data_IF_389238334813
#
_entry.id   IF_389238334813
#
_cell.length_a   1.000
_cell.length_b   1.000
_cell.length_c   1.000
_cell.angle_alpha   90.00
_cell.angle_beta   90.00
_cell.angle_gamma   90.00
#
_symmetry.space_group_name_H-M   'P 1'
#
loop_
_entity.id
_entity.type
_entity.pdbx_description
1 polymer ?
#
# COMPACT_ATOMS: atom_id res chain seq x y z
N UNK A 1 3.30 15.97 -12.21
CA UNK A 1 2.68 16.66 -14.11
C UNK A 1 3.66 16.02 -15.11
N UNK A 2 2.92 15.88 -16.69
CA UNK A 2 3.18 15.04 -17.63
C UNK A 2 4.86 16.30 -18.24
N UNK A 3 5.58 15.41 -18.59
CA UNK A 3 7.16 16.76 -19.15
C UNK A 3 6.66 16.90 -20.14
N UNK A 4 5.55 16.78 -21.08
CA UNK A 4 5.24 17.68 -21.91
C UNK A 4 4.70 18.90 -22.14
N UNK A 5 4.53 19.29 -20.93
CA UNK A 5 4.18 20.73 -20.42
C UNK A 5 4.65 20.96 -19.76
N UNK A 6 6.51 21.40 -19.52
CA UNK A 6 7.28 21.55 -18.79
C UNK A 6 7.29 23.02 -19.40
N UNK A 7 7.53 23.32 -20.44
CA UNK A 7 8.31 24.66 -21.04
C UNK A 7 6.40 25.74 -21.79
N UNK A 8 5.07 25.03 -21.70
CA UNK A 8 4.34 25.68 -21.50
C UNK A 8 3.70 25.73 -20.59
N UNK A 9 3.59 25.23 -19.61
CA UNK A 9 2.87 25.17 -18.23
C UNK A 9 3.89 25.91 -17.35
N UNK A 10 4.70 24.71 -16.59
CA UNK A 10 6.05 25.13 -15.80
C UNK A 10 6.98 25.99 -15.31
N UNK A 11 7.07 26.05 -16.80
CA UNK A 11 8.03 27.59 -16.81
C UNK A 11 7.20 28.71 -16.93
N UNK A 12 6.37 28.57 -17.20
CA UNK A 12 5.37 29.95 -17.48
C UNK A 12 4.96 30.06 -16.29
N UNK A 13 4.66 29.57 -15.30
CA UNK A 13 3.87 29.39 -13.92
C UNK A 13 5.48 29.94 -13.43
N UNK A 14 6.57 29.55 -13.28
CA UNK A 14 7.98 30.19 -12.71
C UNK A 14 8.12 31.46 -13.02
N UNK A 15 8.14 32.17 -14.33
CA UNK A 15 8.08 33.09 -14.86
C UNK A 15 7.11 34.13 -14.60
N UNK A 16 5.61 33.78 -14.45
CA UNK A 16 4.80 34.57 -13.95
C UNK A 16 4.81 35.10 -12.23
N UNK A 17 4.99 33.83 -11.79
CA UNK A 17 5.28 34.33 -10.17
C UNK A 17 6.31 34.98 -10.24
N UNK A 18 8.12 34.88 -10.30
CA UNK A 18 8.32 35.85 -10.22
C UNK A 18 8.22 37.39 -10.82
N UNK A 19 7.85 37.34 -12.10
CA UNK A 19 7.78 38.51 -11.91
C UNK A 19 6.73 39.43 -11.27
N UNK A 20 5.42 38.58 -10.80
CA UNK A 20 3.96 39.63 -10.40
C UNK A 20 4.33 38.93 -8.64
N UNK A 21 5.11 38.21 -8.35
CA UNK A 21 5.25 38.12 -6.46
C UNK A 21 7.14 37.98 -6.52
N UNK A 22 7.33 37.79 -7.24
CA UNK A 22 9.54 37.47 -6.63
C UNK A 22 9.55 36.72 -5.91
N UNK A 23 8.68 35.47 -6.00
CA UNK A 23 8.79 34.18 -5.30
C UNK A 23 8.47 33.26 -6.45
N UNK A 24 9.19 31.49 -6.14
CA UNK A 24 8.99 30.74 -6.75
C UNK A 24 7.55 29.84 -6.66
N UNK A 25 6.69 29.26 -7.17
CA UNK A 25 5.45 29.19 -7.28
C UNK A 25 5.25 27.76 -6.47
N UNK A 26 6.44 27.14 -6.66
CA UNK A 26 6.33 25.50 -5.79
C UNK A 26 8.12 25.29 -5.55
N UNK A 27 7.67 24.49 -4.45
CA UNK A 27 9.42 23.95 -3.92
C UNK A 27 9.67 22.57 -4.76
N UNK A 28 9.17 21.54 -5.52
CA UNK A 28 9.24 20.25 -5.70
C UNK A 28 8.45 20.71 -7.20
N UNK A 29 8.88 19.88 -7.88
CA UNK A 29 8.32 19.93 -9.72
C UNK A 29 8.62 17.86 -9.85
N UNK A 30 7.37 17.21 -9.71
CA UNK A 30 7.42 15.96 -9.95
C UNK A 30 6.84 15.76 -11.53
N UNK A 31 8.04 15.25 -12.18
CA UNK A 31 7.51 14.84 -13.80
C UNK A 31 7.75 13.71 -13.98
N UNK A 32 6.38 12.79 -14.18
CA UNK A 32 6.41 12.03 -14.72
C UNK A 32 6.05 11.81 -16.24
N UNK A 33 6.31 10.45 -16.94
CA UNK A 33 5.93 10.03 -18.02
C UNK A 33 4.37 10.17 -18.63
N UNK A 34 4.53 9.76 -20.35
CA UNK A 34 2.92 9.74 -20.52
C UNK A 34 2.68 8.48 -20.73
N UNK A 35 1.27 7.68 -20.67
CA UNK A 35 0.79 6.69 -20.46
C UNK A 35 0.67 6.14 -22.52
N UNK A 36 1.62 5.55 -22.70
CA UNK A 36 1.54 5.20 -24.33
C UNK A 36 0.50 4.04 -24.48
N UNK A 37 -0.01 3.84 -25.67
CA UNK A 37 -0.69 2.73 -25.92
C UNK A 37 0.16 1.35 -25.53
N UNK A 38 -0.39 0.12 -25.95
CA UNK A 38 0.19 -1.17 -26.07
C UNK A 38 1.75 -1.49 -26.95
N UNK A 39 1.22 -0.80 -28.00
CA UNK A 39 2.68 -0.53 -28.99
C UNK A 39 3.71 0.40 -28.78
N UNK A 40 3.31 1.64 -27.24
CA UNK A 40 4.47 2.47 -27.28
C UNK A 40 3.83 3.82 -28.20
N UNK A 41 2.71 3.83 -28.79
CA UNK A 41 2.76 5.10 -29.05
C UNK A 41 1.56 6.47 -28.46
N UNK A 42 2.09 7.80 -28.91
CA UNK A 42 1.06 8.32 -28.08
C UNK A 42 -0.47 8.53 -28.24
N UNK A 43 -0.63 8.12 -27.05
CA UNK A 43 -2.86 8.27 -27.13
C UNK A 43 -3.01 9.63 -27.55
N UNK A 44 -4.15 9.45 -28.80
CA UNK A 44 -4.47 10.63 -29.38
C UNK A 44 -5.66 10.45 -29.48
N UNK A 45 -6.65 11.23 -29.89
CA UNK A 45 -8.12 11.38 -30.17
C UNK A 45 -8.07 10.47 -31.76
N UNK A 46 -7.06 11.53 -32.54
CA UNK A 46 -7.19 11.50 -33.75
C UNK A 46 -6.72 9.77 -34.43
N UNK A 47 -5.65 9.01 -33.35
CA UNK A 47 -5.67 7.71 -33.42
C UNK A 47 -6.59 6.73 -32.87
N UNK A 48 -7.33 7.25 -32.38
CA UNK A 48 -8.58 6.55 -31.75
C UNK A 48 -7.74 5.35 -30.84
N UNK A 49 -6.77 5.53 -30.16
CA UNK A 49 -5.89 4.53 -29.62
C UNK A 49 -6.09 5.33 -28.11
N UNK A 50 -7.29 6.45 -27.93
CA UNK A 50 -7.00 6.86 -26.06
C UNK A 50 -7.90 5.46 -25.63
N UNK A 51 -8.10 5.12 -24.18
CA UNK A 51 -8.57 4.71 -23.50
C UNK A 51 -8.99 5.35 -22.34
N UNK A 52 -10.48 5.21 -22.14
CA UNK A 52 -11.68 6.02 -21.55
C UNK A 52 -11.09 5.09 -19.95
N UNK A 53 -10.53 5.93 -19.12
CA UNK A 53 -10.31 5.41 -17.19
C UNK A 53 -11.42 5.67 -17.01
N UNK A 54 -12.91 6.13 -17.55
CA UNK A 54 -14.00 5.58 -16.93
C UNK A 54 -14.37 4.30 -17.04
N UNK A 55 -14.64 3.76 -18.70
CA UNK A 55 -14.62 2.37 -19.33
C UNK A 55 -13.95 1.31 -17.76
N UNK A 56 -12.39 2.05 -17.87
CA UNK A 56 -12.06 1.10 -17.16
C UNK A 56 -12.03 0.43 -15.19
N UNK A 57 -12.52 1.84 -15.17
CA UNK A 57 -12.83 1.70 -13.72
C UNK A 57 -14.49 0.89 -13.73
N UNK A 58 -15.23 1.31 -14.68
CA UNK A 58 -16.65 0.31 -14.62
C UNK A 58 -16.64 -1.23 -14.77
N UNK A 59 -15.64 -1.38 -15.28
CA UNK A 59 -15.19 -2.86 -15.76
C UNK A 59 -13.93 -3.10 -14.52
N UNK A 60 -13.19 -2.77 -13.65
CA UNK A 60 -11.96 -3.54 -12.92
C UNK A 60 -11.99 -2.89 -11.82
N UNK A 61 -13.01 -0.91 -11.73
CA UNK A 61 -12.79 -0.81 -10.24
C UNK A 61 -11.12 0.74 -10.27
N UNK A 62 -11.59 1.59 -9.47
CA UNK A 62 -11.05 2.41 -9.48
C UNK A 62 -9.53 2.11 -8.94
N UNK A 63 -10.14 1.32 -7.70
CA UNK A 63 -7.86 0.65 -7.15
C UNK A 63 -7.35 0.28 -8.15
N UNK A 64 -7.84 -0.96 -8.93
CA UNK A 64 -7.31 -1.40 -9.62
C UNK A 64 -6.63 -0.58 -10.67
N UNK A 65 -7.11 0.20 -11.38
CA UNK A 65 -7.04 1.35 -12.27
C UNK A 65 -5.33 2.46 -11.51
N UNK A 66 -5.23 2.64 -10.75
CA UNK A 66 -4.82 3.66 -9.65
C UNK A 66 -3.73 3.18 -9.41
N UNK A 67 -3.62 1.10 -8.64
CA UNK A 67 -2.08 0.66 -8.31
C UNK A 67 -1.67 0.04 -9.87
N UNK A 68 -2.24 -0.07 -11.33
CA UNK A 68 -1.98 -0.22 -12.67
C UNK A 68 -1.06 1.06 -13.16
N UNK A 69 -1.52 2.04 -13.08
CA UNK A 69 -0.65 2.83 -13.07
C UNK A 69 0.39 3.88 -12.71
N UNK A 70 0.42 3.85 -11.63
CA UNK A 70 1.77 3.63 -10.98
C UNK A 70 2.43 2.48 -10.45
N UNK A 71 2.43 1.42 -10.66
CA UNK A 71 3.15 -0.01 -10.09
C UNK A 71 3.90 -0.11 -11.59
N UNK A 72 5.18 -0.13 -11.07
CA UNK A 72 6.22 -0.33 -12.31
C UNK A 72 7.12 0.78 -13.45
N UNK A 73 6.22 1.88 -12.60
CA UNK A 73 6.50 3.50 -13.30
C UNK A 73 8.01 3.94 -12.73
N UNK A 74 9.01 4.28 -13.16
CA UNK A 74 10.43 4.87 -12.56
C UNK A 74 10.05 6.18 -13.05
N UNK A 75 10.36 6.93 -11.90
CA UNK A 75 9.98 8.56 -12.44
C UNK A 75 10.21 9.40 -13.61
N UNK A 76 9.69 9.98 -14.23
CA UNK A 76 10.41 10.46 -15.94
C UNK A 76 9.51 9.69 -17.00
N UNK A 77 9.68 8.21 -16.44
CA UNK A 77 10.10 7.47 -17.78
C UNK A 77 8.45 7.32 -18.28
N UNK A 78 8.36 6.81 -19.52
CA UNK A 78 6.97 6.15 -20.09
C UNK A 78 6.82 5.11 -19.65
N UNK A 79 4.66 5.05 -19.70
CA UNK A 79 4.38 3.60 -19.47
C UNK A 79 4.00 3.39 -20.40
N UNK A 80 3.65 2.12 -20.37
CA UNK A 80 2.48 1.42 -21.76
C UNK A 80 1.27 0.95 -20.76
N UNK A 81 0.47 1.05 -21.20
CA UNK A 81 -0.62 0.55 -21.25
C UNK A 81 -0.71 -0.78 -21.95
N UNK A 82 -1.29 -1.80 -20.57
CA UNK A 82 -1.55 -3.92 -20.69
C UNK A 82 -2.54 -3.38 -19.94
N UNK A 83 -3.57 -4.68 -20.67
CA UNK A 83 -4.56 -4.93 -19.79
C UNK A 83 -4.62 -5.66 -18.91
N UNK A 84 -2.81 -6.36 -19.26
CA UNK A 84 -2.75 -7.42 -18.35
C UNK A 84 -2.39 -6.89 -17.40
N UNK A 85 -2.07 -6.03 -17.14
CA UNK A 85 -1.71 -5.14 -15.67
C UNK A 85 -2.57 -4.86 -14.78
N UNK A 86 -3.76 -4.22 -15.64
CA UNK A 86 -4.59 -4.09 -14.78
C UNK A 86 -5.36 -5.06 -14.01
N UNK A 87 -5.53 -6.80 -15.03
CA UNK A 87 -5.77 -7.67 -14.21
C UNK A 87 -4.84 -8.11 -13.09
N UNK A 88 -3.48 -8.31 -13.23
CA UNK A 88 -2.64 -8.12 -11.88
C UNK A 88 -3.08 -7.40 -10.83
N UNK A 89 -3.40 -6.38 -11.39
CA UNK A 89 -4.06 -5.23 -10.25
C UNK A 89 -4.98 -5.89 -9.20
N UNK A 90 -6.15 -6.20 -10.50
CA UNK A 90 -7.34 -6.61 -9.87
C UNK A 90 -7.10 -8.15 -9.04
N UNK A 91 -6.23 -8.81 -9.44
CA UNK A 91 -5.82 -10.26 -8.56
C UNK A 91 -5.40 -9.60 -7.19
N UNK A 92 -4.49 -8.61 -7.45
CA UNK A 92 -3.80 -8.36 -6.07
C UNK A 92 -4.88 -7.86 -5.07
N UNK A 93 -5.56 -6.71 -5.30
CA UNK A 93 -7.04 -6.32 -4.72
C UNK A 93 -7.66 -7.83 -4.61
N UNK A 94 -8.00 -8.65 -4.61
CA UNK A 94 -8.71 -10.15 -4.47
C UNK A 94 -8.25 -10.25 -3.39
N UNK A 95 -6.96 -10.80 -3.29
CA UNK A 95 -6.03 -11.32 -2.46
C UNK A 95 -5.99 -10.51 -1.01
N UNK A 96 -6.03 -9.16 -1.38
CA UNK A 96 -5.89 -8.39 0.36
C UNK A 96 -7.52 -8.68 0.27
N UNK A 97 -8.41 -8.26 -0.59
CA UNK A 97 -9.70 -8.72 -0.06
C UNK A 97 -10.21 -9.78 1.01
N UNK A 98 -9.76 -10.86 0.16
CA UNK A 98 -9.60 -12.48 0.00
C UNK A 98 -8.93 -13.16 1.90
N UNK A 99 -7.48 -12.28 2.07
CA UNK A 99 -7.28 -12.41 3.97
C UNK A 99 -7.98 -11.58 4.31
N UNK A 100 -8.30 -10.33 4.49
CA UNK A 100 -8.98 -9.40 4.97
C UNK A 100 -10.34 -9.98 5.50
N UNK A 101 -11.06 -10.95 4.44
CA UNK A 101 -11.93 -11.16 5.08
C UNK A 101 -12.06 -12.62 6.09
N UNK A 102 -11.04 -13.27 5.52
CA UNK A 102 -10.35 -14.42 6.41
C UNK A 102 -9.90 -14.13 7.93
N UNK A 103 -9.56 -12.52 8.38
CA UNK A 103 -9.35 -12.33 9.75
C UNK A 103 -10.36 -11.92 10.25
N UNK A 104 -11.61 -11.02 9.57
CA UNK A 104 -12.71 -10.44 10.13
C UNK A 104 -13.82 -11.18 9.91
N UNK A 105 -13.68 -12.96 9.45
CA UNK A 105 -14.66 -14.12 9.66
C UNK A 105 -14.12 -14.73 11.25
N UNK A 106 -12.90 -14.50 11.29
CA UNK A 106 -12.08 -15.14 12.82
C UNK A 106 -11.87 -14.65 13.67
N UNK A 107 -12.67 -13.17 14.05
CA UNK A 107 -11.94 -11.85 14.53
C UNK A 107 -13.77 -12.33 15.29
N UNK A 108 -14.46 -12.16 14.73
CA UNK A 108 -16.18 -11.97 15.05
C UNK A 108 -16.48 -10.93 15.95
N UNK A 109 -16.94 -11.41 17.63
CA UNK A 109 -17.20 -10.18 18.64
C UNK A 109 -15.69 -9.86 19.13
N UNK A 110 -14.32 -10.05 18.60
CA UNK A 110 -13.19 -10.17 19.53
C UNK A 110 -12.70 -8.61 18.96
N UNK A 111 -13.25 -7.40 20.39
CA UNK A 111 -12.45 -6.04 20.39
C UNK A 111 -10.89 -6.29 20.60
N UNK A 112 -10.18 -6.00 19.13
CA UNK A 112 -8.80 -6.02 19.23
C UNK A 112 -8.00 -5.05 20.90
N UNK A 113 -7.43 -5.83 21.55
CA UNK A 113 -6.86 -5.42 22.65
C UNK A 113 -5.35 -5.35 22.34
N UNK A 114 -4.89 -4.32 22.65
CA UNK A 114 -3.06 -3.80 22.91
C UNK A 114 -2.75 -5.39 22.71
N UNK A 115 -1.46 -5.28 21.80
CA UNK A 115 -0.82 -6.58 21.81
C UNK A 115 0.41 -6.21 23.09
N UNK A 116 0.18 -7.68 24.05
CA UNK A 116 1.65 -7.56 24.99
C UNK A 116 2.56 -7.87 24.12
N UNK A 117 3.68 -6.85 24.14
CA UNK A 117 4.51 -6.80 22.85
C UNK A 117 5.53 -8.38 23.60
N UNK A 118 5.87 -7.98 24.97
CA UNK A 118 6.93 -8.71 25.72
C UNK A 118 6.28 -10.20 25.92
N UNK A 119 5.15 -10.80 26.54
CA UNK A 119 4.80 -11.56 26.40
C UNK A 119 4.07 -12.61 25.30
N UNK A 120 3.80 -13.75 25.32
CA UNK A 120 2.72 -14.16 24.77
C UNK A 120 2.83 -14.23 23.16
N UNK A 121 4.21 -13.70 22.75
CA UNK A 121 4.50 -13.84 20.92
C UNK A 121 4.85 -15.31 20.85
N UNK A 122 4.74 -15.85 19.85
CA UNK A 122 5.35 -17.08 19.02
C UNK A 122 6.33 -16.05 18.69
N UNK A 123 7.53 -16.74 17.59
CA UNK A 123 8.33 -16.56 16.71
C UNK A 123 7.86 -15.70 15.21
N UNK A 124 6.67 -16.24 14.92
CA UNK A 124 6.16 -16.14 13.80
C UNK A 124 5.36 -14.32 14.17
N UNK A 125 4.80 -14.56 15.02
CA UNK A 125 4.44 -13.21 15.92
C UNK A 125 5.40 -11.93 16.05
N UNK A 126 6.70 -12.33 16.40
CA UNK A 126 7.29 -11.43 16.21
C UNK A 126 8.35 -11.03 14.75
N UNK A 127 8.06 -12.26 14.32
CA UNK A 127 8.55 -12.36 12.95
C UNK A 127 7.79 -11.06 12.21
N UNK A 128 6.39 -11.38 11.75
CA UNK A 128 5.68 -10.67 11.52
C UNK A 128 5.55 -9.19 11.75
N UNK A 129 5.66 -8.38 13.06
CA UNK A 129 5.20 -7.54 13.69
C UNK A 129 6.79 -6.55 13.54
N UNK A 130 7.61 -7.67 13.39
CA UNK A 130 8.86 -6.93 12.66
C UNK A 130 9.11 -6.37 11.31
N UNK A 131 8.17 -7.19 10.30
CA UNK A 131 8.32 -7.17 8.76
C UNK A 131 7.29 -5.92 9.18
N UNK A 132 6.14 -5.88 9.30
CA UNK A 132 5.04 -4.67 9.14
C UNK A 132 5.95 -3.41 9.31
N UNK A 133 6.60 -3.67 10.33
CA UNK A 133 7.78 -1.79 11.11
C UNK A 133 8.60 -1.61 10.15
N UNK A 134 9.43 -2.92 9.29
CA UNK A 134 10.01 -2.22 8.81
C UNK A 134 9.82 -1.64 7.47
N UNK A 135 8.39 -2.58 6.85
CA UNK A 135 8.02 -2.08 5.23
C UNK A 135 7.12 -0.89 5.75
N UNK A 136 6.63 -0.33 7.07
CA UNK A 136 6.66 0.86 7.28
C UNK A 136 7.41 2.07 7.23
N UNK A 137 8.25 2.23 7.64
CA UNK A 137 9.26 2.67 7.42
C UNK A 137 10.29 2.96 5.77
N UNK A 138 10.14 1.92 5.42
CA UNK A 138 10.73 1.99 3.61
C UNK A 138 9.40 2.46 2.98
N UNK A 139 8.36 2.16 3.21
CA UNK A 139 7.32 2.68 1.97
C UNK A 139 7.09 4.43 2.64
N UNK A 140 7.41 5.06 4.10
CA UNK A 140 7.52 5.87 4.49
C UNK A 140 8.48 6.72 3.88
N UNK A 141 9.90 6.25 3.74
CA UNK A 141 10.77 6.74 3.00
C UNK A 141 10.69 7.15 1.33
N UNK A 142 9.69 5.99 0.76
CA UNK A 142 9.80 5.79 -0.37
C UNK A 142 8.68 7.09 -0.80
N UNK A 143 7.83 7.29 0.03
CA UNK A 143 6.55 8.54 -0.33
C UNK A 143 7.44 9.74 -0.38
N UNK A 144 8.05 9.70 1.10
CA UNK A 144 9.24 11.37 1.36
C UNK A 144 10.32 11.79 -0.01
N UNK A 145 10.62 10.47 -0.98
CA UNK A 145 11.61 10.76 -1.89
C UNK A 145 10.44 10.55 -3.15
N UNK A 146 9.09 10.55 -2.90
CA UNK A 146 8.21 10.27 -4.39
C UNK A 146 9.08 9.30 -5.41
N UNK A 147 8.78 8.06 -4.51
CA UNK A 147 9.64 6.48 -5.13
C UNK A 147 8.23 5.91 -5.20
N UNK A 148 7.32 6.03 -5.81
CA UNK A 148 5.79 5.27 -5.53
C UNK A 148 6.24 4.20 -6.26
N UNK A 149 6.70 3.95 -6.73
CA UNK A 149 6.59 2.33 -7.58
C UNK A 149 7.25 1.40 -6.51
N UNK A 150 8.47 2.20 -5.72
CA UNK A 150 9.21 0.91 -4.87
C UNK A 150 8.72 0.99 -3.35
N UNK A 151 7.48 1.86 -3.09
CA UNK A 151 6.86 1.78 -1.99
C UNK A 151 5.62 0.49 -2.27
N UNK A 152 4.79 1.00 -3.89
CA UNK A 152 4.00 -0.56 -3.86
C UNK A 152 4.82 -1.67 -4.31
N UNK A 153 6.02 -1.79 -5.02
CA UNK A 153 6.48 -3.22 -4.91
C UNK A 153 7.03 -3.79 -3.23
N UNK A 154 7.21 -2.88 -2.45
CA UNK A 154 7.61 -3.45 -0.91
C UNK A 154 6.25 -3.98 -0.30
N UNK A 155 5.10 -2.96 -0.62
CA UNK A 155 3.62 -3.16 0.22
C UNK A 155 3.69 -4.46 -0.78
N UNK A 156 3.42 -4.98 -2.25
CA UNK A 156 3.14 -5.79 -2.69
C UNK A 156 3.66 -7.08 -2.19
N UNK A 157 5.45 -7.13 -2.58
CA UNK A 157 5.53 -8.20 -1.78
C UNK A 157 5.23 -8.33 -0.32
N UNK A 158 5.05 -7.30 0.52
CA UNK A 158 4.79 -7.82 1.97
C UNK A 158 3.36 -8.52 2.01
N UNK A 159 2.74 -7.97 1.48
CA UNK A 159 1.15 -8.26 1.78
C UNK A 159 0.84 -9.81 0.73
N UNK A 160 1.65 -10.22 -0.07
CA UNK A 160 1.62 -11.19 -0.69
C UNK A 160 2.59 -12.37 -0.30
N UNK A 161 3.58 -11.99 -0.45
CA UNK A 161 4.66 -13.30 -0.12
C UNK A 161 5.19 -13.19 1.43
N UNK A 162 4.82 -12.20 2.23
CA UNK A 162 4.97 -12.71 3.96
C UNK A 162 3.37 -12.38 4.60
N UNK A 163 2.45 -11.46 4.62
CA UNK A 163 1.44 -12.03 5.13
C UNK A 163 0.48 -13.20 5.02
N UNK A 164 0.28 -12.83 3.30
CA UNK A 164 -0.97 -13.70 2.60
C UNK A 164 -0.50 -15.44 3.19
N UNK A 165 1.35 -15.77 2.75
CA UNK A 165 1.54 -16.98 2.20
C UNK A 165 2.04 -17.16 3.29
N UNK A 166 2.12 -16.58 3.90
CA UNK A 166 3.25 -17.42 5.33
C UNK A 166 2.40 -17.30 6.69
N UNK A 167 2.04 -16.16 7.18
CA UNK A 167 1.58 -15.50 8.75
C UNK A 167 0.57 -15.76 8.68
N UNK A 168 -0.62 -15.77 7.55
CA UNK A 168 -1.60 -16.02 8.01
C UNK A 168 -2.15 -17.60 7.67
N UNK A 169 -1.36 -18.11 6.85
CA UNK A 169 -1.20 -19.96 6.95
C UNK A 169 -0.63 -20.80 8.34
N UNK A 170 -0.10 -20.39 8.91
CA UNK A 170 0.86 -20.29 10.09
C UNK A 170 -0.12 -19.87 11.27
N UNK A 171 -0.67 -18.62 11.14
CA UNK A 171 -1.75 -18.73 12.44
C UNK A 171 -2.98 -19.41 12.40
N UNK A 172 -4.00 -20.13 11.05
CA UNK A 172 -4.48 -20.74 11.02
C UNK A 172 -4.31 -22.27 12.25
N UNK A 173 -3.29 -22.63 12.35
CA UNK A 173 -2.65 -24.25 13.77
C UNK A 173 -3.32 -22.82 14.99
N UNK A 174 -3.28 -21.89 15.28
CA UNK A 174 -3.38 -21.89 16.34
C UNK A 174 -5.09 -20.65 16.35
N UNK A 175 -5.65 -20.47 15.44
CA UNK A 175 -6.88 -19.74 14.81
C UNK A 175 -7.79 -21.21 15.31
N UNK A 176 -7.49 -22.22 15.27
CA UNK A 176 -8.45 -23.35 15.28
C UNK A 176 -8.02 -24.34 16.34
N UNK A 177 -6.99 -23.98 17.37
CA UNK A 177 -6.69 -25.14 18.25
C UNK A 177 -7.55 -24.56 19.28
N UNK A 178 -6.81 -25.49 20.41
CA UNK A 178 -7.84 -25.42 21.90
C UNK A 178 -7.37 -24.21 22.67
N UNK A 179 -6.28 -23.64 22.61
CA UNK A 179 -5.58 -22.61 23.34
C UNK A 179 -5.70 -21.18 23.32
N UNK A 180 -7.06 -20.98 23.97
CA UNK A 180 -7.70 -19.72 23.81
C UNK A 180 -6.62 -18.59 24.25
N UNK A 181 -5.54 -18.78 25.17
CA UNK A 181 -4.88 -17.55 24.77
C UNK A 181 -3.71 -17.48 23.73
N UNK A 182 -3.10 -18.07 23.44
CA UNK A 182 -3.03 -18.83 21.90
C UNK A 182 -3.54 -17.87 20.43
N UNK A 183 -5.01 -18.11 20.57
CA UNK A 183 -6.17 -17.27 19.57
C UNK A 183 -6.08 -16.61 19.75
N UNK A 184 -6.47 -15.64 21.22
CA UNK A 184 -6.46 -14.37 21.33
C UNK A 184 -4.93 -13.58 20.47
N UNK A 185 -4.08 -14.09 20.87
CA UNK A 185 -2.74 -13.39 20.39
C UNK A 185 -2.72 -13.40 19.05
N UNK A 186 -3.08 -14.71 18.19
CA UNK A 186 -2.91 -14.76 17.12
C UNK A 186 -3.91 -13.84 16.23
N UNK A 187 -5.14 -13.58 16.89
CA UNK A 187 -6.49 -12.56 16.30
C UNK A 187 -5.74 -11.62 16.08
N UNK A 188 -5.58 -10.94 17.31
CA UNK A 188 -4.55 -9.20 17.88
C UNK A 188 -3.90 -8.72 17.09
N UNK A 189 -2.37 -9.69 16.58
CA UNK A 189 -1.61 -9.78 16.07
C UNK A 189 -2.24 -9.77 14.18
N UNK A 190 -3.10 -10.57 13.67
CA UNK A 190 -3.73 -10.57 12.43
C UNK A 190 -4.44 -9.14 12.45
N UNK A 191 -5.37 -8.93 13.52
CA UNK A 191 -5.63 -7.45 13.40
C UNK A 191 -4.84 -6.42 13.10
N UNK A 192 -4.23 -6.05 13.88
CA UNK A 192 -2.66 -5.33 14.25
C UNK A 192 -2.28 -5.11 12.77
N UNK A 193 -1.67 -6.18 12.24
CA UNK A 193 -0.26 -6.17 10.78
C UNK A 193 -1.73 -5.92 9.68
N UNK A 194 -2.80 -6.22 10.00
CA UNK A 194 -3.88 -5.73 8.60
C UNK A 194 -4.13 -4.35 8.90
N UNK A 195 -4.57 -3.89 9.97
CA UNK A 195 -5.02 -2.38 10.16
C UNK A 195 -3.78 -1.50 9.68
N UNK A 196 -2.52 -1.96 9.75
CA UNK A 196 -1.22 -1.08 9.31
C UNK A 196 -1.17 -1.47 7.62
N UNK A 197 -1.42 -2.05 7.19
CA UNK A 197 -0.92 -2.76 6.32
C UNK A 197 -1.85 -1.80 5.43
N UNK A 198 -3.40 -1.41 5.80
CA UNK A 198 -4.54 -0.69 5.21
C UNK A 198 -3.91 0.48 4.99
N UNK A 199 -3.55 1.25 6.18
CA UNK A 199 -3.02 2.69 6.50
C UNK A 199 -2.01 2.89 5.29
N UNK A 200 -1.15 2.05 4.86
CA UNK A 200 0.21 2.00 4.23
C UNK A 200 -0.48 1.97 2.76
N UNK A 201 -1.17 0.96 2.54
CA UNK A 201 -1.80 0.88 0.95
C UNK A 201 -2.79 1.77 0.44
N UNK A 202 -3.86 2.80 1.57
CA UNK A 202 -4.41 3.68 1.66
C UNK A 202 -4.06 4.65 0.11
N UNK A 203 -2.90 5.68 0.21
CA UNK A 203 -2.63 6.32 -0.66
C UNK A 203 -2.63 6.11 -2.32
N UNK A 204 -2.94 4.27 -2.45
CA UNK A 204 -2.48 3.30 -3.83
C UNK A 204 -4.31 3.66 -3.61
N UNK A 205 -4.46 2.46 -2.89
CA UNK A 205 -5.82 1.94 -3.38
C UNK A 205 -7.15 2.09 -2.44
N UNK A 206 -7.44 3.50 -2.00
CA UNK A 206 -8.29 4.02 -1.02
C UNK A 206 -9.60 3.30 -0.60
N UNK A 207 -10.36 2.51 -1.88
CA UNK A 207 -11.76 2.47 -1.73
C UNK A 207 -11.36 1.21 -0.85
N UNK A 208 -10.63 0.01 -1.06
CA UNK A 208 -10.77 -1.11 -1.05
C UNK A 208 -10.48 -0.84 0.90
N UNK A 209 -9.29 0.17 0.70
CA UNK A 209 -8.87 0.09 2.15
C UNK A 209 -9.74 0.39 3.16
N UNK A 210 -10.47 1.57 2.67
CA UNK A 210 -11.50 2.19 3.66
C UNK A 210 -12.58 1.27 4.02
N UNK A 211 -13.19 0.63 2.79
CA UNK A 211 -14.00 -0.51 2.86
C UNK A 211 -14.09 -1.40 3.97
N UNK A 212 -12.65 -2.28 3.72
CA UNK A 212 -12.17 -3.24 4.61
C UNK A 212 -11.60 -2.67 6.28
N UNK A 213 -11.36 -0.87 6.65
CA UNK A 213 -11.00 -0.34 7.32
C UNK A 213 -11.94 -0.38 8.65
N UNK A 214 -13.23 0.12 7.76
CA UNK A 214 -14.47 0.50 8.52
C UNK A 214 -14.79 -1.02 9.33
N UNK A 215 -14.97 -2.34 8.98
CA UNK A 215 -15.08 -3.07 9.53
C UNK A 215 -14.26 -4.18 10.40
N UNK A 216 -13.17 -3.21 10.81
CA UNK A 216 -12.17 -4.20 11.78
C UNK A 216 -12.62 -3.63 13.61
N UNK A 217 -12.00 -4.64 13.80
CA UNK A 217 -12.51 -3.53 15.18
C UNK A 217 -11.50 -2.45 16.12
N UNK A 218 -11.78 -1.64 15.41
CA UNK A 218 -11.36 -0.24 15.34
C UNK A 218 -12.22 1.12 15.14
N UNK A 219 -12.11 1.77 15.93
CA UNK A 219 -12.22 2.96 16.71
C UNK A 219 -12.08 4.30 15.91
N UNK A 220 -12.33 4.88 14.50
CA UNK A 220 -12.72 5.81 14.03
C UNK A 220 -13.14 6.25 12.65
N UNK A 221 -13.56 6.87 12.25
CA UNK A 221 -14.48 7.69 11.22
C UNK A 221 -13.97 7.27 10.31
N UNK A 222 -12.67 7.60 9.52
CA UNK A 222 -12.53 7.10 8.22
C UNK A 222 -11.05 6.82 8.35
N UNK A 223 -10.20 5.96 7.55
CA UNK A 223 -9.00 5.91 6.89
C UNK A 223 -8.20 6.55 6.97
N UNK A 224 -9.02 7.76 5.68
CA UNK A 224 -8.55 9.02 5.18
C UNK A 224 -7.62 10.08 6.10
N UNK A 225 -8.24 9.71 7.84
CA UNK A 225 -8.28 10.60 8.75
C UNK A 225 -7.27 9.73 10.24
N UNK A 226 -7.15 8.72 9.24
CA UNK A 226 -6.23 7.91 10.61
C UNK A 226 -4.99 8.82 10.47
N UNK A 227 -3.79 8.75 11.74
CA UNK A 227 -2.71 8.94 11.79
C UNK A 227 -1.50 7.83 10.36
N UNK A 228 -0.84 8.30 9.91
CA UNK A 228 0.15 7.52 9.14
C UNK A 228 0.75 6.58 10.27
N UNK A 229 0.95 5.40 10.25
CA UNK A 229 1.96 4.42 10.70
C UNK A 229 3.52 4.67 10.72
N UNK A 230 3.99 4.41 11.96
CA UNK A 230 5.24 4.94 12.61
C UNK A 230 6.19 4.12 12.84
N UNK A 231 7.20 3.74 12.63
CA UNK A 231 8.17 2.66 12.90
C UNK A 231 8.08 3.07 14.65
N UNK A 232 7.52 2.00 15.24
CA UNK A 232 8.42 1.83 16.54
C UNK A 232 9.44 0.59 17.23
N UNK A 233 10.18 0.56 18.35
CA UNK A 233 11.54 0.62 18.06
C UNK A 233 11.32 -0.55 19.03
N UNK A 234 10.20 -0.91 19.82
CA UNK A 234 9.66 -1.95 20.46
C UNK A 234 9.61 -3.04 19.81
N UNK A 235 8.97 -2.97 18.77
CA UNK A 235 8.89 -3.91 17.25
C UNK A 235 9.80 -4.33 16.94
N UNK A 236 11.53 -3.96 17.26
CA UNK A 236 12.62 -4.58 15.97
C UNK A 236 12.73 -5.82 16.84
N UNK A 237 13.13 -6.84 15.75
CA UNK A 237 14.14 -8.41 16.52
C UNK A 237 15.27 -7.94 16.97
N UNK A 238 15.34 -7.54 18.16
CA UNK A 238 16.50 -7.70 18.77
C UNK A 238 17.60 -9.01 18.21
N UNK A 239 18.38 -8.69 17.47
CA UNK A 239 19.54 -9.70 16.86
C UNK A 239 20.14 -10.40 18.50
N UNK A 240 19.73 -11.87 18.51
CA UNK A 240 20.03 -12.38 20.13
C UNK A 240 21.65 -12.75 19.63
N UNK A 241 22.59 -11.79 20.51
CA UNK A 241 24.18 -11.97 20.59
C UNK A 241 23.69 -13.14 21.10
N UNK A 242 24.02 -14.49 20.30
CA UNK A 242 24.79 -15.93 20.60
C UNK A 242 26.03 -15.69 20.56
N UNK A 243 26.63 -15.72 21.88
CA UNK A 243 27.90 -16.15 22.15
C UNK A 243 28.25 -17.35 21.45
N UNK A 244 28.83 -17.04 20.44
CA UNK A 244 29.66 -18.23 19.53
C UNK A 244 30.46 -19.22 20.83
N UNK A 245 29.65 -20.03 21.06
CA UNK A 245 30.38 -21.22 22.03
C UNK A 245 31.21 -21.98 21.09
#
# INVERSE_FOLDING_TARGET
>A
TGYDIIFFWVSKMIFTSLYFKGQVPFQDVLLHGLIRDAQGRKMSKSLGNGIDPLEVIEHYGADTLRWSLLNGTTLGNDSRYYEEKIEAARNFANKLWNAARFVLMNLGDFQAEEIDIEHNLELADRWILSRVNHVTKEVSHFLDTYNFGEAMRSLYEFIWNEYCDWYIEIAKSRLYGEDEAAQRTAKSVLAYVLEQTLRLLHPFMPFITEEIWQHLPQTGESIMIAPWPIYKEELRIKRRSRPWV
#
